data_IF_204935644155
#
_entry.id   IF_204935644155
#
_cell.length_a   1.000
_cell.length_b   1.000
_cell.length_c   1.000
_cell.angle_alpha   90.00
_cell.angle_beta   90.00
_cell.angle_gamma   90.00
#
_symmetry.space_group_name_H-M   'P 1'
#
loop_
_entity.id
_entity.type
_entity.pdbx_description
1 polymer ?
#
# COMPACT_ATOMS: atom_id res chain seq x y z
N UNK A 1 55.74 36.23 -41.69
CA UNK A 1 56.11 35.93 -40.67
C UNK A 1 55.57 35.25 -40.02
N UNK A 2 56.36 34.01 -39.61
CA UNK A 2 55.62 33.14 -38.82
C UNK A 2 55.96 33.27 -36.95
N UNK A 3 55.54 33.16 -36.62
CA UNK A 3 55.28 33.48 -34.98
C UNK A 3 55.19 31.74 -34.46
N UNK A 4 55.99 31.40 -34.10
CA UNK A 4 56.19 29.58 -33.56
C UNK A 4 56.35 30.14 -31.90
N UNK A 5 55.05 30.21 -31.00
CA UNK A 5 54.68 29.73 -29.58
C UNK A 5 55.08 28.71 -29.59
N UNK A 6 56.59 28.07 -28.65
CA UNK A 6 56.59 26.49 -28.01
C UNK A 6 56.58 27.27 -26.11
N UNK A 7 54.53 26.43 -26.10
CA UNK A 7 54.24 25.97 -25.18
C UNK A 7 55.22 24.99 -23.94
N UNK A 8 56.00 25.46 -22.78
CA UNK A 8 56.60 24.63 -21.84
C UNK A 8 55.18 24.30 -21.20
N UNK A 9 55.27 22.82 -21.21
CA UNK A 9 54.47 22.03 -20.33
C UNK A 9 54.96 21.70 -19.15
N UNK A 10 54.71 22.58 -17.95
CA UNK A 10 55.05 22.55 -16.34
C UNK A 10 54.92 20.91 -16.36
N UNK A 11 55.83 19.97 -15.45
CA UNK A 11 55.02 18.74 -14.99
C UNK A 11 54.20 18.82 -13.77
N UNK A 12 52.92 18.22 -13.92
CA UNK A 12 52.12 18.17 -12.82
C UNK A 12 52.99 17.43 -11.88
N UNK A 13 52.77 17.86 -10.92
CA UNK A 13 53.32 16.71 -9.69
C UNK A 13 52.62 15.84 -9.58
N UNK A 14 52.97 14.44 -9.13
CA UNK A 14 52.21 12.90 -8.98
C UNK A 14 50.95 13.20 -8.43
N UNK A 15 50.12 12.59 -9.13
CA UNK A 15 48.70 13.04 -8.34
C UNK A 15 48.78 11.46 -7.49
N UNK A 16 48.25 11.02 -5.97
CA UNK A 16 48.00 10.70 -5.08
C UNK A 16 47.75 9.03 -5.96
N UNK A 17 48.10 7.90 -5.67
CA UNK A 17 47.08 6.67 -6.47
C UNK A 17 45.52 6.68 -5.82
N UNK A 18 44.69 6.24 -6.98
CA UNK A 18 43.44 6.12 -6.61
C UNK A 18 43.26 5.57 -5.22
N UNK A 19 43.78 4.62 -4.82
CA UNK A 19 43.63 3.31 -3.63
C UNK A 19 43.40 3.88 -2.81
N UNK A 20 43.76 5.40 -2.23
CA UNK A 20 43.21 6.09 -1.15
C UNK A 20 42.04 6.94 -1.05
N UNK A 21 41.01 6.57 -1.50
CA UNK A 21 39.93 6.79 -1.48
C UNK A 21 38.45 6.15 -1.08
N UNK A 22 38.59 5.01 -1.02
CA UNK A 22 38.10 3.99 -0.83
C UNK A 22 38.27 3.78 1.34
N UNK A 23 39.42 4.63 1.77
CA UNK A 23 39.34 4.71 3.47
C UNK A 23 38.59 5.93 4.14
N UNK A 24 37.76 7.02 2.76
CA UNK A 24 37.38 7.66 3.70
C UNK A 24 35.83 7.88 2.89
N UNK A 25 35.25 7.26 2.56
CA UNK A 25 34.07 6.40 2.46
C UNK A 25 33.61 6.06 3.54
N UNK A 26 33.02 6.56 4.21
CA UNK A 26 32.46 6.50 5.78
C UNK A 26 30.96 5.36 5.35
N UNK A 27 31.12 4.51 6.38
CA UNK A 27 30.09 3.96 6.32
C UNK A 27 28.39 4.62 5.95
N UNK A 28 27.48 4.13 5.19
CA UNK A 28 26.33 4.53 4.70
C UNK A 28 25.89 4.31 6.37
N UNK A 29 25.24 5.58 6.43
CA UNK A 29 24.58 5.79 8.08
C UNK A 29 23.71 4.29 8.22
N UNK A 30 24.06 3.57 9.31
CA UNK A 30 22.58 2.80 9.92
C UNK A 30 21.52 3.06 10.15
N UNK A 31 20.56 2.94 8.97
CA UNK A 31 19.39 3.46 8.83
C UNK A 31 18.91 3.19 10.35
N UNK A 32 18.30 3.91 11.16
CA UNK A 32 17.92 3.33 12.87
C UNK A 32 16.48 2.47 12.46
N UNK A 33 16.83 1.43 12.96
CA UNK A 33 15.64 0.42 13.07
C UNK A 33 14.77 0.99 13.79
N UNK A 34 13.41 1.71 13.16
CA UNK A 34 12.35 2.55 14.19
C UNK A 34 11.56 0.97 14.64
N UNK A 35 11.62 0.41 15.93
CA UNK A 35 10.95 -0.24 16.62
C UNK A 35 9.56 0.49 16.93
N UNK A 36 8.76 0.33 16.19
CA UNK A 36 7.38 1.30 16.70
C UNK A 36 6.81 0.01 17.55
N UNK A 37 6.57 0.37 18.97
CA UNK A 37 5.82 -0.32 19.69
C UNK A 37 4.62 0.21 19.57
N UNK A 38 3.88 -0.04 18.98
CA UNK A 38 2.58 0.52 18.58
C UNK A 38 1.37 -0.31 19.74
N UNK A 39 0.57 0.10 20.46
CA UNK A 39 -0.42 -0.70 21.32
C UNK A 39 -1.64 -1.55 20.85
N UNK A 40 -0.59 -2.49 20.39
CA UNK A 40 -1.83 -3.10 19.50
C UNK A 40 -2.77 -4.30 20.24
N UNK A 41 -3.74 -4.54 19.81
CA UNK A 41 -4.85 -5.42 20.63
C UNK A 41 -3.98 -6.57 20.05
N UNK A 42 -4.64 -7.72 21.07
CA UNK A 42 -3.95 -9.01 20.79
C UNK A 42 -4.41 -9.70 19.26
N UNK A 43 -5.28 -9.41 19.11
CA UNK A 43 -6.03 -9.85 17.92
C UNK A 43 -5.07 -9.25 16.43
N UNK A 44 -4.02 -7.78 16.69
CA UNK A 44 -3.42 -7.53 15.79
C UNK A 44 -1.80 -7.73 15.89
N UNK A 45 -1.68 -9.08 16.96
CA UNK A 45 -0.60 -9.06 17.07
C UNK A 45 -0.08 -10.36 15.59
N UNK A 46 1.39 -10.48 15.44
CA UNK A 46 1.70 -11.21 14.05
C UNK A 46 1.20 -12.45 13.81
N UNK A 47 1.60 -13.32 15.43
CA UNK A 47 1.26 -14.31 15.30
C UNK A 47 -0.38 -14.70 15.16
N UNK A 48 -1.05 -13.99 15.77
CA UNK A 48 -2.64 -14.77 15.34
C UNK A 48 -3.12 -14.22 13.59
N UNK A 49 -2.70 -13.08 13.23
CA UNK A 49 -2.43 -12.87 11.55
C UNK A 49 -2.17 -13.64 11.12
N UNK A 50 -0.86 -14.37 11.44
CA UNK A 50 -0.27 -15.47 10.40
C UNK A 50 -1.52 -16.62 10.80
N UNK A 51 -1.83 -17.21 11.86
CA UNK A 51 -2.72 -18.17 12.10
C UNK A 51 -3.73 -18.07 11.65
N UNK A 52 -4.60 -17.01 11.10
CA UNK A 52 -5.65 -16.25 10.46
C UNK A 52 -5.48 -16.25 9.20
N UNK A 53 -4.38 -16.06 8.54
CA UNK A 53 -4.34 -16.09 7.02
C UNK A 53 -3.69 -17.18 6.42
N UNK A 54 -3.04 -18.16 7.78
CA UNK A 54 -2.52 -19.53 6.74
C UNK A 54 -3.29 -20.24 6.24
N UNK A 55 -4.53 -20.53 6.22
CA UNK A 55 -5.45 -21.09 5.69
C UNK A 55 -6.09 -20.98 3.93
N UNK A 56 -5.64 -19.29 4.20
CA UNK A 56 -5.72 -18.59 2.77
C UNK A 56 -4.38 -18.31 1.94
N UNK A 57 -3.31 -19.17 2.27
CA UNK A 57 -2.03 -18.51 1.67
C UNK A 57 -2.13 -18.43 0.26
N UNK A 58 -2.51 -19.38 -0.54
CA UNK A 58 -2.64 -19.44 -1.44
C UNK A 58 -3.38 -18.60 -2.44
N UNK A 59 -4.61 -18.17 -1.54
CA UNK A 59 -5.09 -16.77 -2.47
C UNK A 59 -4.31 -15.37 -2.32
N UNK A 60 -3.83 -15.69 -1.03
CA UNK A 60 -3.19 -14.20 -0.85
C UNK A 60 -1.78 -14.07 -1.87
N UNK A 61 -0.85 -15.17 -2.46
CA UNK A 61 0.00 -15.34 -3.41
C UNK A 61 -0.89 -14.38 -4.33
N UNK A 62 -1.85 -15.43 -4.70
CA UNK A 62 -2.48 -14.79 -5.89
C UNK A 62 -3.08 -13.25 -6.21
N UNK A 63 -3.97 -12.75 -5.15
CA UNK A 63 -3.94 -10.96 -4.75
C UNK A 63 -2.82 -10.66 -4.99
N UNK A 64 -1.84 -10.51 -4.06
CA UNK A 64 -0.83 -10.11 -4.08
C UNK A 64 0.22 -10.33 -6.01
N UNK A 65 0.29 -11.25 -6.39
CA UNK A 65 0.79 -11.02 -8.08
C UNK A 65 -0.15 -10.45 -8.50
N UNK A 66 -1.28 -10.27 -8.35
CA UNK A 66 -2.52 -9.24 -8.98
C UNK A 66 -2.24 -7.66 -8.71
N UNK A 67 -2.24 -7.59 -7.34
CA UNK A 67 -1.99 -6.17 -7.14
C UNK A 67 -0.40 -5.70 -7.18
N UNK A 68 0.28 -6.20 -7.19
CA UNK A 68 2.16 -6.20 -7.55
C UNK A 68 2.34 -5.94 -8.94
N UNK A 69 1.35 -5.93 -9.64
CA UNK A 69 0.98 -5.98 -11.10
C UNK A 69 2.11 -7.42 -11.62
N UNK A 70 2.80 -8.22 -11.38
CA UNK A 70 3.47 -9.53 -11.93
C UNK A 70 2.60 -10.29 -12.73
N UNK A 71 0.93 -9.88 -12.80
CA UNK A 71 -0.06 -10.60 -13.33
C UNK A 71 -0.79 -9.56 -14.30
N UNK A 72 0.03 -8.64 -15.36
CA UNK A 72 -0.64 -7.50 -15.92
C UNK A 72 -2.00 -7.27 -16.80
N UNK A 73 -1.97 -9.25 -17.40
CA UNK A 73 -3.28 -9.70 -18.12
C UNK A 73 -4.32 -9.74 -17.30
N UNK A 74 -3.98 -10.28 -16.22
CA UNK A 74 -5.41 -10.83 -15.30
C UNK A 74 -5.60 -9.47 -14.53
N UNK A 75 -4.71 -8.68 -14.06
CA UNK A 75 -4.86 -7.16 -13.76
C UNK A 75 -5.73 -6.77 -14.17
N UNK A 76 -5.50 -6.38 -15.35
CA UNK A 76 -6.11 -5.53 -16.79
C UNK A 76 -7.94 -6.12 -16.69
N UNK A 77 -8.21 -7.67 -16.70
CA UNK A 77 -8.97 -8.69 -16.75
C UNK A 77 -10.18 -8.01 -15.64
N UNK A 78 -9.53 -8.02 -14.17
CA UNK A 78 -10.02 -7.93 -12.87
C UNK A 78 -10.34 -6.48 -12.89
N UNK A 79 -9.01 -5.32 -13.11
CA UNK A 79 -9.77 -3.81 -13.14
C UNK A 79 -11.21 -3.33 -14.82
N UNK A 80 -10.89 -4.53 -15.61
CA UNK A 80 -12.36 -4.00 -15.91
C UNK A 80 -13.47 -4.42 -15.70
N UNK A 81 -13.30 -5.19 -15.24
CA UNK A 81 -14.76 -6.22 -14.31
C UNK A 81 -14.98 -5.32 -13.52
N UNK A 82 -14.03 -4.85 -12.36
CA UNK A 82 -14.46 -3.92 -11.21
C UNK A 82 -15.38 -2.22 -11.29
N UNK A 83 -14.20 -2.07 -12.68
CA UNK A 83 -15.02 -0.88 -12.95
C UNK A 83 -16.28 -1.17 -13.99
N UNK A 84 -17.11 -1.97 -14.34
CA UNK A 84 -18.30 -1.93 -15.08
C UNK A 84 -19.14 -2.26 -13.68
N UNK A 85 -18.23 -2.75 -12.64
CA UNK A 85 -19.20 -3.40 -11.24
C UNK A 85 -19.81 -1.84 -11.00
N UNK A 86 -18.68 -0.76 -11.07
CA UNK A 86 -18.50 0.38 -10.08
C UNK A 86 -19.29 1.36 -11.01
N UNK A 87 -19.16 1.67 -12.19
CA UNK A 87 -19.91 2.30 -13.11
C UNK A 87 -21.74 1.57 -13.27
N UNK A 88 -21.72 0.54 -13.27
CA UNK A 88 -23.19 -0.61 -12.99
C UNK A 88 -23.97 0.37 -11.80
N UNK A 89 -23.29 0.21 -10.92
CA UNK A 89 -23.85 1.17 -9.38
C UNK A 89 -23.85 2.34 -9.88
N UNK A 90 -23.15 3.39 -10.22
CA UNK A 90 -23.38 4.44 -10.68
C UNK A 90 -24.75 4.74 -11.33
N UNK A 91 -24.79 3.90 -12.81
CA UNK A 91 -25.31 4.41 -13.79
C UNK A 91 -27.02 4.06 -12.90
N UNK A 92 -26.90 2.83 -12.59
CA UNK A 92 -28.25 2.54 -12.05
C UNK A 92 -29.18 3.55 -10.81
N UNK A 93 -28.03 4.21 -10.13
CA UNK A 93 -28.01 5.31 -8.90
C UNK A 93 -28.34 4.15 -7.82
N UNK A 94 -28.24 2.63 -7.28
CA UNK A 94 -28.33 2.33 -6.64
C UNK A 94 -27.96 2.76 -5.14
N UNK A 95 -29.26 2.70 -4.41
CA UNK A 95 -29.47 2.93 -2.60
C UNK A 95 -28.28 1.50 -2.40
N UNK A 96 -28.36 1.82 -1.15
CA UNK A 96 -27.54 0.75 -0.27
C UNK A 96 -28.48 -0.68 0.00
N UNK A 97 -29.60 -0.57 -0.01
CA UNK A 97 -30.33 -1.91 -0.11
C UNK A 97 -30.59 -2.61 -1.31
N UNK A 98 -30.98 -1.80 -2.15
CA UNK A 98 -30.97 -2.46 -3.93
C UNK A 98 -29.13 -2.99 -3.91
N UNK A 99 -27.89 -2.19 -3.68
CA UNK A 99 -26.57 -2.83 -3.31
C UNK A 99 -26.17 -3.88 -2.61
N UNK A 100 -26.46 -3.89 -1.54
CA UNK A 100 -26.35 -5.46 -0.88
C UNK A 100 -27.02 -6.21 -1.79
N UNK A 101 -28.45 -6.24 -2.13
CA UNK A 101 -29.16 -7.49 -2.70
C UNK A 101 -28.31 -7.88 -3.94
N UNK A 102 -27.86 -7.01 -4.70
CA UNK A 102 -26.86 -7.30 -6.10
C UNK A 102 -25.39 -7.66 -5.57
N UNK A 103 -24.99 -7.16 -4.30
CA UNK A 103 -23.70 -7.66 -3.70
C UNK A 103 -23.52 -9.05 -3.43
N UNK A 104 -24.73 -9.76 -2.89
CA UNK A 104 -25.28 -11.01 -2.97
C UNK A 104 -25.52 -11.64 -3.70
N UNK A 105 -26.19 -11.04 -5.35
CA UNK A 105 -26.43 -11.53 -6.04
C UNK A 105 -24.59 -12.41 -6.99
N UNK A 106 -23.92 -11.47 -6.85
CA UNK A 106 -22.69 -11.17 -7.78
C UNK A 106 -22.09 -12.49 -6.90
N UNK A 107 -21.73 -12.85 -6.01
CA UNK A 107 -21.19 -13.58 -4.63
C UNK A 107 -21.61 -14.96 -4.70
N UNK A 108 -22.96 -15.26 -5.10
CA UNK A 108 -23.83 -16.57 -5.06
C UNK A 108 -23.47 -17.02 -7.01
N UNK A 109 -23.27 -15.53 -7.82
CA UNK A 109 -23.51 -15.96 -9.04
C UNK A 109 -21.69 -16.46 -8.98
N UNK A 110 -20.47 -15.84 -8.67
CA UNK A 110 -19.31 -16.03 -8.74
C UNK A 110 -19.38 -17.37 -8.05
N UNK A 111 -19.67 -18.02 -6.99
CA UNK A 111 -19.57 -19.18 -6.24
C UNK A 111 -20.32 -20.51 -7.24
N UNK A 112 -21.62 -20.45 -7.92
CA UNK A 112 -22.27 -20.99 -8.87
C UNK A 112 -21.14 -21.16 -10.11
N UNK A 113 -20.42 -20.09 -10.75
CA UNK A 113 -19.46 -20.33 -11.68
C UNK A 113 -18.25 -20.78 -11.22
N UNK A 114 -17.99 -20.63 -10.25
CA UNK A 114 -16.94 -21.45 -9.58
C UNK A 114 -16.73 -22.68 -9.53
N UNK A 115 -18.14 -23.14 -8.85
CA UNK A 115 -18.33 -24.12 -8.92
C UNK A 115 -18.40 -25.39 -10.16
N UNK A 116 -18.83 -24.58 -11.50
CA UNK A 116 -19.34 -25.46 -12.88
C UNK A 116 -17.43 -25.37 -13.40
N UNK A 117 -17.04 -24.19 -13.30
CA UNK A 117 -15.84 -23.78 -14.12
C UNK A 117 -14.67 -24.36 -13.92
N UNK A 118 -14.61 -24.89 -12.42
CA UNK A 118 -13.24 -24.84 -11.32
C UNK A 118 -11.99 -24.80 -12.40
N UNK A 119 -12.31 -26.20 -13.10
CA UNK A 119 -10.92 -26.52 -13.52
C UNK A 119 -10.36 -25.07 -14.80
N UNK A 120 -10.91 -23.95 -15.41
CA UNK A 120 -11.31 -23.02 -16.02
C UNK A 120 -10.73 -21.69 -15.36
N UNK A 121 -11.04 -21.77 -14.26
CA UNK A 121 -10.45 -20.82 -13.23
C UNK A 121 -9.12 -21.40 -12.95
N UNK A 122 -9.15 -22.28 -12.25
CA UNK A 122 -7.72 -22.16 -11.76
C UNK A 122 -6.50 -22.35 -12.71
N UNK A 123 -6.98 -22.93 -14.24
CA UNK A 123 -5.72 -22.91 -15.18
C UNK A 123 -5.72 -21.67 -16.03
N UNK A 124 -6.85 -20.98 -15.98
CA UNK A 124 -7.01 -19.77 -16.82
C UNK A 124 -6.98 -18.45 -16.47
N UNK A 125 -7.94 -17.97 -15.34
CA UNK A 125 -7.73 -16.98 -14.58
C UNK A 125 -6.69 -16.94 -13.28
N UNK A 126 -7.20 -17.70 -12.53
CA UNK A 126 -5.96 -18.23 -11.01
C UNK A 126 -4.70 -19.40 -11.76
N UNK A 127 -3.39 -18.60 -12.52
CA UNK A 127 -2.90 -19.97 -12.64
C UNK A 127 -2.22 -20.28 -11.53
N UNK A 128 -1.23 -21.40 -10.89
CA UNK A 128 -0.15 -21.37 -9.67
C UNK A 128 0.91 -20.06 -10.13
N UNK A 129 1.04 -19.41 -9.00
CA UNK A 129 2.11 -18.06 -8.59
C UNK A 129 3.74 -19.24 -9.23
N UNK A 130 4.30 -18.86 -10.85
CA UNK A 130 5.60 -19.52 -10.94
C UNK A 130 6.89 -18.99 -10.22
N UNK A 131 6.74 -17.50 -10.56
CA UNK A 131 7.67 -16.46 -10.39
C UNK A 131 7.37 -15.49 -8.90
N UNK A 132 7.61 -15.90 -8.45
CA UNK A 132 7.84 -14.95 -6.54
C UNK A 132 8.57 -13.85 -6.53
N UNK A 133 9.73 -13.72 -7.60
CA UNK A 133 10.46 -13.32 -7.60
C UNK A 133 11.90 -13.03 -6.65
N UNK A 134 12.59 -12.58 -7.00
CA UNK A 134 13.71 -12.40 -6.32
C UNK A 134 13.77 -11.71 -4.87
N UNK A 135 14.90 -12.24 -3.89
CA UNK A 135 14.54 -11.08 -2.68
C UNK A 135 14.96 -9.78 -2.63
N UNK A 136 15.43 -9.45 -3.98
CA UNK A 136 15.79 -8.40 -4.15
C UNK A 136 15.07 -7.47 -4.97
N UNK A 137 13.95 -7.69 -5.87
CA UNK A 137 12.65 -7.43 -6.51
C UNK A 137 11.83 -6.89 -5.60
N UNK A 138 11.73 -5.34 -5.54
CA UNK A 138 10.63 -4.42 -5.05
C UNK A 138 9.10 -5.18 -5.13
N UNK A 139 8.90 -5.39 -6.02
CA UNK A 139 7.03 -6.02 -6.41
C UNK A 139 7.37 -7.50 -6.92
N UNK A 140 8.37 -8.24 -5.57
CA UNK A 140 8.26 -9.73 -5.21
C UNK A 140 7.00 -10.05 -4.43
N UNK A 141 6.63 -10.92 -4.62
CA UNK A 141 5.73 -11.65 -3.42
C UNK A 141 6.17 -11.98 -1.92
N UNK A 142 5.13 -11.27 -1.44
CA UNK A 142 5.57 -11.17 0.57
C UNK A 142 5.73 -12.74 0.57
N UNK A 143 6.48 -12.61 1.92
CA UNK A 143 5.76 -14.11 2.26
C UNK A 143 4.89 -13.71 4.02
N UNK A 144 4.39 -14.89 4.32
CA UNK A 144 3.26 -14.33 5.16
C UNK A 144 3.08 -13.73 6.05
N UNK A 145 4.82 -14.18 6.69
CA UNK A 145 5.24 -13.31 8.42
C UNK A 145 5.07 -11.91 7.68
N UNK A 146 5.69 -11.42 6.34
CA UNK A 146 5.86 -9.94 6.11
C UNK A 146 4.69 -9.13 5.99
N UNK A 147 3.43 -9.72 5.62
CA UNK A 147 2.14 -9.41 5.27
C UNK A 147 1.62 -9.14 6.69
N UNK A 148 2.00 -10.09 7.57
CA UNK A 148 1.47 -10.47 9.06
C UNK A 148 2.13 -9.15 9.55
N UNK A 149 3.29 -8.60 9.15
CA UNK A 149 4.18 -7.41 9.79
C UNK A 149 3.19 -6.40 9.33
N UNK A 150 2.91 -6.19 8.17
CA UNK A 150 2.79 -5.00 7.46
C UNK A 150 1.06 -5.07 7.64
N UNK A 151 -0.06 -5.75 7.83
CA UNK A 151 -1.16 -5.99 8.18
C UNK A 151 -1.04 -5.41 9.59
N UNK A 152 -0.11 -6.01 10.61
CA UNK A 152 -0.47 -5.98 11.85
C UNK A 152 -0.05 -4.14 12.19
N UNK A 153 1.15 -3.64 11.67
CA UNK A 153 1.40 -2.13 11.87
C UNK A 153 -0.05 -1.74 11.00
N UNK A 154 -0.31 -1.54 10.21
CA UNK A 154 -1.40 -0.70 9.65
C UNK A 154 -2.75 -1.14 9.89
N UNK A 155 -3.17 -2.20 10.64
CA UNK A 155 -4.19 -2.46 11.92
C UNK A 155 -4.05 -1.62 12.68
N UNK A 156 -2.95 -1.80 13.79
CA UNK A 156 -2.54 -0.85 14.57
C UNK A 156 -3.10 0.61 14.52
N UNK A 157 -2.45 1.24 13.20
CA UNK A 157 -2.72 2.81 12.94
C UNK A 157 -4.39 2.44 12.72
N UNK A 158 -4.86 2.18 12.59
CA UNK A 158 -6.14 1.89 12.09
C UNK A 158 -6.95 2.05 13.28
N UNK A 159 -6.84 1.19 14.24
CA UNK A 159 -7.18 0.63 15.42
C UNK A 159 -7.10 2.16 16.30
N UNK A 160 -5.21 2.65 16.34
CA UNK A 160 -5.17 3.92 17.45
C UNK A 160 -6.19 5.19 17.09
N UNK A 161 -6.60 5.22 15.43
CA UNK A 161 -7.03 6.54 14.86
C UNK A 161 -8.60 6.28 15.25
N UNK A 162 -9.20 4.90 15.30
CA UNK A 162 -10.51 4.46 15.63
C UNK A 162 -10.52 4.72 16.86
N UNK A 163 -10.05 4.42 18.10
CA UNK A 163 -9.80 5.07 19.27
C UNK A 163 -10.06 6.25 19.71
N UNK A 164 -9.35 7.20 19.36
CA UNK A 164 -8.93 8.60 19.10
C UNK A 164 -10.04 9.27 18.65
N UNK A 165 -10.96 8.65 17.42
CA UNK A 165 -12.06 8.99 16.55
C UNK A 165 -13.37 9.03 18.09
N UNK A 166 -13.52 7.51 18.69
CA UNK A 166 -14.09 6.95 19.77
C UNK A 166 -13.87 8.15 21.19
N UNK A 167 -12.96 8.41 21.50
CA UNK A 167 -12.33 9.25 22.38
C UNK A 167 -13.02 10.39 22.69
N UNK A 168 -12.89 10.99 21.30
CA UNK A 168 -13.69 12.40 21.26
C UNK A 168 -14.95 12.44 20.72
N UNK A 169 -15.71 11.29 20.54
CA UNK A 169 -17.27 11.44 20.14
C UNK A 169 -17.57 11.18 21.58
N UNK A 170 -17.00 10.41 22.60
CA UNK A 170 -16.88 10.29 23.82
C UNK A 170 -16.58 11.09 24.38
N UNK A 171 -16.28 12.57 24.47
CA UNK A 171 -15.91 13.86 25.32
C UNK A 171 -16.90 14.48 25.86
N UNK A 172 -17.36 14.31 26.94
CA UNK A 172 -18.79 14.81 27.74
C UNK A 172 -18.49 16.50 27.76
N UNK A 173 -17.49 16.97 27.37
CA UNK A 173 -17.26 19.03 27.46
C UNK A 173 -17.93 19.58 26.40
N UNK A 174 -18.59 20.64 26.61
CA UNK A 174 -19.00 21.24 25.27
C UNK A 174 -18.10 21.50 24.25
N UNK A 175 -16.70 21.48 24.38
CA UNK A 175 -15.83 21.99 23.41
C UNK A 175 -15.52 20.63 22.70
N UNK A 176 -14.77 19.91 23.57
CA UNK A 176 -15.20 18.38 22.22
C UNK A 176 -16.45 18.23 21.52
N UNK A 177 -17.42 18.43 22.17
CA UNK A 177 -18.96 17.99 21.41
C UNK A 177 -18.83 19.20 20.32
N UNK A 178 -18.49 20.62 20.26
CA UNK A 178 -18.32 21.67 19.14
C UNK A 178 -17.30 20.91 17.99
N UNK A 179 -16.16 20.26 18.68
CA UNK A 179 -15.17 20.15 17.81
C UNK A 179 -15.69 18.67 17.06
N UNK A 180 -16.38 17.34 17.74
CA UNK A 180 -16.99 16.49 16.80
C UNK A 180 -18.09 16.85 16.04
N UNK A 181 -19.04 17.82 15.95
CA UNK A 181 -19.94 18.27 15.69
C UNK A 181 -19.57 18.98 14.21
N UNK A 182 -18.35 19.55 14.52
CA UNK A 182 -17.72 20.66 13.64
C UNK A 182 -17.10 19.26 12.55
N UNK A 183 -16.37 18.44 12.66
CA UNK A 183 -15.68 17.26 12.02
C UNK A 183 -16.80 16.47 10.93
N UNK A 184 -17.74 16.36 11.85
CA UNK A 184 -18.74 15.78 11.17
C UNK A 184 -19.46 16.61 10.12
N UNK A 185 -19.97 17.74 10.69
CA UNK A 185 -19.98 18.19 9.32
C UNK A 185 -19.33 18.89 8.64
N UNK A 186 -18.06 19.17 8.32
CA UNK A 186 -17.25 19.17 7.54
C UNK A 186 -17.22 17.87 6.99
N UNK A 187 -17.14 16.66 7.53
CA UNK A 187 -17.44 15.27 6.51
C UNK A 187 -18.67 14.76 5.74
N UNK A 188 -19.80 15.56 6.32
CA UNK A 188 -21.51 15.68 5.67
C UNK A 188 -21.20 16.52 4.17
N UNK A 189 -20.44 18.01 4.83
CA UNK A 189 -20.37 18.99 3.35
C UNK A 189 -19.26 18.59 2.45
N UNK A 190 -18.50 17.55 2.83
CA UNK A 190 -17.64 17.24 1.68
C UNK A 190 -18.72 15.75 1.43
N UNK A 191 -19.17 15.00 1.87
CA UNK A 191 -20.13 13.76 1.06
C UNK A 191 -21.26 14.29 0.46
N UNK A 192 -21.53 15.77 0.36
CA UNK A 192 -22.62 16.26 -0.45
C UNK A 192 -21.75 16.89 -1.61
N UNK A 193 -21.29 17.61 -1.23
CA UNK A 193 -20.10 18.43 -2.55
C UNK A 193 -19.38 17.94 -3.35
N UNK A 194 -18.78 16.35 -3.24
CA UNK A 194 -18.09 15.39 -3.85
C UNK A 194 -19.32 14.46 -4.17
N UNK A 195 -20.06 14.47 -3.82
CA UNK A 195 -21.00 12.82 -3.55
C UNK A 195 -20.57 12.03 -3.34
N UNK A 196 -21.17 10.79 -2.58
CA UNK A 196 -20.44 9.67 -2.32
C UNK A 196 -19.57 8.62 -3.07
N UNK A 197 -20.00 8.40 -4.53
CA UNK A 197 -19.55 7.88 -5.53
C UNK A 197 -18.18 8.23 -5.95
N UNK A 198 -18.09 9.25 -6.32
CA UNK A 198 -16.61 9.72 -6.64
C UNK A 198 -15.55 9.52 -5.87
N UNK A 199 -15.19 10.27 -4.47
CA UNK A 199 -15.07 9.79 -3.06
C UNK A 199 -14.53 8.16 -3.01
N UNK A 200 -15.38 7.46 -3.18
CA UNK A 200 -15.40 6.10 -2.93
C UNK A 200 -15.11 5.29 -3.92
N UNK A 201 -15.26 5.88 -5.46
CA UNK A 201 -14.40 5.50 -6.42
C UNK A 201 -12.80 5.73 -6.03
N UNK A 202 -12.73 7.07 -6.06
CA UNK A 202 -11.24 7.24 -6.23
C UNK A 202 -10.25 6.47 -4.67
N UNK A 203 -11.18 6.01 -3.68
CA UNK A 203 -10.50 5.55 -2.68
C UNK A 203 -10.01 4.20 -2.93
N UNK A 204 -10.94 2.96 -3.65
CA UNK A 204 -11.03 1.82 -3.98
C UNK A 204 -10.23 1.98 -5.08
N UNK A 205 -10.01 2.81 -5.95
CA UNK A 205 -8.81 3.41 -6.92
C UNK A 205 -7.49 3.10 -6.04
N UNK A 206 -7.35 3.75 -5.23
CA UNK A 206 -6.06 3.91 -4.44
C UNK A 206 -6.14 2.79 -4.03
N UNK A 207 -6.64 1.52 -3.33
CA UNK A 207 -6.56 0.58 -2.82
C UNK A 207 -5.69 -0.22 -3.43
N UNK A 208 -6.74 -0.17 -5.49
CA UNK A 208 -6.31 -1.62 -5.87
C UNK A 208 -4.95 -1.10 -7.05
N UNK A 209 -4.38 -0.02 -7.47
CA UNK A 209 -3.59 0.50 -7.86
C UNK A 209 -2.27 1.18 -6.59
N UNK A 210 -2.71 1.42 -5.71
CA UNK A 210 -1.54 2.00 -4.89
C UNK A 210 -0.43 0.94 -4.45
N UNK A 211 -0.66 -0.27 -4.26
CA UNK A 211 0.28 -1.48 -4.23
C UNK A 211 1.27 -1.33 -5.30
N UNK A 212 0.97 -1.50 -6.17
CA UNK A 212 1.64 -1.95 -8.01
C UNK A 212 2.02 -0.58 -8.16
N UNK A 213 1.86 0.26 -7.80
CA UNK A 213 2.94 1.59 -8.06
C UNK A 213 3.34 2.18 -7.13
N UNK A 214 3.19 1.98 -5.88
CA UNK A 214 4.60 2.03 -4.90
C UNK A 214 5.65 0.76 -4.88
N UNK A 215 5.15 -0.15 -5.26
CA UNK A 215 6.16 -1.54 -5.39
C UNK A 215 7.03 -1.39 -6.84
N UNK A 216 6.29 -0.75 -7.52
CA UNK A 216 6.83 -1.05 -9.13
C UNK A 216 8.42 -0.81 -9.09
N UNK A 217 9.34 -1.51 -9.59
CA UNK A 217 10.78 -1.39 -9.81
C UNK A 217 11.51 -0.01 -10.03
N UNK A 218 10.52 0.76 -10.95
CA UNK A 218 11.03 1.76 -11.71
C UNK A 218 10.39 3.43 -10.33
N UNK A 219 9.81 3.20 -9.78
CA UNK A 219 9.11 4.20 -9.36
C UNK A 219 9.49 4.12 -8.01
N UNK A 220 9.61 3.20 -7.15
CA UNK A 220 10.00 2.62 -5.72
C UNK A 220 11.29 3.31 -5.36
N UNK A 221 12.36 3.36 -5.78
CA UNK A 221 13.25 4.28 -5.42
C UNK A 221 13.01 6.21 -5.52
N UNK A 222 11.92 6.11 -6.03
CA UNK A 222 11.47 7.82 -5.93
C UNK A 222 10.58 7.85 -5.14
N UNK A 223 9.40 6.94 -4.74
CA UNK A 223 8.46 7.19 -3.78
C UNK A 223 9.00 7.09 -2.21
N UNK A 224 10.28 6.01 -2.15
CA UNK A 224 10.82 5.20 -0.90
C UNK A 224 10.55 6.56 0.20
N UNK A 225 11.76 7.85 -0.18
CA UNK A 225 11.68 8.79 0.62
C UNK A 225 11.04 9.46 1.49
N UNK A 226 10.05 9.73 0.60
CA UNK A 226 8.54 10.73 0.40
C UNK A 226 7.92 9.14 1.85
N UNK A 227 7.54 8.28 1.24
CA UNK A 227 6.79 6.78 1.93
C UNK A 227 7.90 6.99 3.74
N UNK A 228 8.88 6.72 3.63
CA UNK A 228 9.55 6.87 4.99
C UNK A 228 9.63 8.35 5.79
N UNK A 229 9.19 9.53 4.87
CA UNK A 229 8.47 10.36 5.37
C UNK A 229 7.16 10.58 6.26
N UNK A 230 6.37 10.39 5.83
CA UNK A 230 5.08 9.79 5.37
C UNK A 230 4.80 8.83 6.99
N UNK A 231 5.42 7.69 6.80
CA UNK A 231 5.58 6.90 8.22
C UNK A 231 5.88 7.36 9.10
N UNK A 232 6.83 8.38 9.10
CA UNK A 232 7.89 9.03 10.55
C UNK A 232 6.64 10.22 10.64
N UNK A 233 6.12 10.69 10.41
CA UNK A 233 5.26 11.66 10.15
C UNK A 233 3.88 11.48 10.92
N UNK A 234 3.05 10.33 10.55
CA UNK A 234 1.95 9.14 10.89
C UNK A 234 2.72 8.37 12.02
N UNK A 235 3.58 8.28 11.97
CA UNK A 235 4.22 7.34 13.55
C UNK A 235 3.87 8.58 14.71
N UNK A 236 3.15 8.37 15.90
CA UNK A 236 3.05 9.32 17.44
C UNK A 236 4.46 8.76 17.50
N UNK A 237 4.95 10.40 17.81
CA UNK A 237 6.11 10.18 18.76
C UNK A 237 5.15 10.09 20.20
N UNK A 238 5.59 8.38 20.12
CA UNK A 238 5.42 7.75 21.79
C UNK A 238 6.83 8.96 22.32
N UNK A 239 5.75 10.09 23.49
CA UNK A 239 6.84 10.62 24.34
C UNK A 239 7.23 9.08 25.47
N UNK A 240 8.35 8.67 25.07
CA UNK A 240 8.92 7.88 26.06
C UNK A 240 8.96 8.87 27.77
N UNK A 241 7.71 8.39 28.26
CA UNK A 241 7.68 8.85 29.32
C UNK A 241 8.51 7.71 30.81
#
# INVERSE_FOLDING_TARGET
MQFSASIEFEEIPNLPSADSISDFVAPPPEVPEIKFRVPSTPLLETDNIIRFLMPHQALIDQIQALLLWRRPVQFGIFVFLFESILFFIQFTGMGFFPFICFYILILYTLKAISFKYHDFFASVVFPPVEDRGSENETNRIFTLEEIASFISVVGSRIHTFLLGCKQKADDPTIFGQIIWITFLFCFFMLAVIVRTFPLFFLFLHVIVFLPGIIFHPIVNPHILPYLQRLMMTIAPKIKDE
#
